data_IF_426299682522
#
_entry.id   IF_426299682522
#
_cell.length_a   1.000
_cell.length_b   1.000
_cell.length_c   1.000
_cell.angle_alpha   90.00
_cell.angle_beta   90.00
_cell.angle_gamma   90.00
#
_symmetry.space_group_name_H-M   'P 1'
#
loop_
_entity.id
_entity.type
_entity.pdbx_description
1 polymer ?
#
# COMPACT_ATOMS: atom_id res chain seq x y z
N UNK A 1 2.35 -18.18 -50.29
CA UNK A 1 2.15 -18.68 -48.90
C UNK A 1 1.66 -17.10 -48.26
N UNK A 2 0.32 -16.95 -48.16
CA UNK A 2 -0.39 -15.93 -47.23
C UNK A 2 -0.63 -15.66 -46.00
N UNK A 3 0.30 -15.24 -45.22
CA UNK A 3 0.41 -15.00 -43.89
C UNK A 3 -0.65 -15.32 -43.26
N UNK A 4 -1.16 -16.09 -41.97
CA UNK A 4 -2.50 -16.27 -41.46
C UNK A 4 -2.60 -14.71 -40.93
N UNK A 5 -4.41 -14.71 -40.78
CA UNK A 5 -4.76 -13.76 -40.52
C UNK A 5 -4.05 -13.07 -39.35
N UNK A 6 -4.11 -12.02 -38.74
CA UNK A 6 -3.28 -11.87 -37.09
C UNK A 6 -4.87 -12.16 -36.40
N UNK A 7 -4.25 -13.24 -35.06
CA UNK A 7 -5.46 -13.44 -34.28
C UNK A 7 -6.37 -12.45 -33.85
N UNK A 8 -7.15 -11.66 -33.79
CA UNK A 8 -7.67 -10.68 -33.22
C UNK A 8 -7.80 -11.37 -31.61
N UNK A 9 -7.06 -10.98 -30.62
CA UNK A 9 -6.34 -11.03 -29.49
C UNK A 9 -8.15 -10.90 -28.60
N UNK A 10 -8.59 -11.58 -27.30
CA UNK A 10 -10.16 -11.48 -27.21
C UNK A 10 -9.57 -10.05 -26.00
N UNK A 11 -10.83 -8.94 -26.46
CA UNK A 11 -10.38 -7.48 -25.30
C UNK A 11 -10.46 -8.01 -23.95
N UNK A 12 -10.99 -9.24 -23.41
CA UNK A 12 -11.46 -9.85 -22.08
C UNK A 12 -9.86 -10.14 -21.59
N UNK A 13 -8.80 -10.57 -22.55
CA UNK A 13 -7.46 -10.78 -22.17
C UNK A 13 -6.58 -9.58 -22.22
N UNK A 14 -6.90 -9.12 -23.33
CA UNK A 14 -5.87 -7.88 -22.99
C UNK A 14 -6.24 -6.98 -21.65
N UNK A 15 -7.03 -6.53 -21.17
CA UNK A 15 -7.84 -6.05 -20.17
C UNK A 15 -7.36 -7.12 -19.29
N UNK A 16 -7.18 -8.58 -18.95
CA UNK A 16 -7.04 -9.09 -18.01
C UNK A 16 -5.57 -8.93 -17.78
N UNK A 17 -4.74 -9.42 -18.87
CA UNK A 17 -3.07 -8.75 -18.78
C UNK A 17 -2.38 -7.45 -18.61
N UNK A 18 -3.41 -6.35 -18.58
CA UNK A 18 -3.07 -5.13 -18.13
C UNK A 18 -3.22 -5.47 -16.62
N UNK A 19 -4.69 -5.81 -15.83
CA UNK A 19 -4.60 -5.13 -14.67
C UNK A 19 -3.86 -6.09 -13.95
N UNK A 20 -3.54 -7.51 -13.99
CA UNK A 20 -2.56 -8.05 -13.31
C UNK A 20 -0.90 -7.49 -13.23
N UNK A 21 -0.72 -7.02 -15.21
CA UNK A 21 0.40 -6.31 -14.37
C UNK A 21 0.73 -5.01 -13.85
N UNK A 22 -0.74 -4.21 -13.47
CA UNK A 22 -0.87 -3.14 -12.59
C UNK A 22 -0.97 -3.60 -11.07
N UNK A 23 -1.37 -4.76 -10.83
CA UNK A 23 -1.02 -5.97 -9.80
C UNK A 23 0.23 -5.71 -9.57
N UNK A 24 0.70 -6.35 -9.88
CA UNK A 24 1.89 -6.91 -9.79
C UNK A 24 2.71 -5.94 -9.43
N UNK A 25 2.69 -4.68 -10.41
CA UNK A 25 4.14 -3.46 -10.28
C UNK A 25 3.82 -3.21 -9.15
N UNK A 26 2.31 -3.02 -8.26
CA UNK A 26 1.95 -2.37 -7.48
C UNK A 26 2.21 -3.39 -6.15
N UNK A 27 2.10 -4.20 -6.06
CA UNK A 27 2.68 -5.18 -5.13
C UNK A 27 4.17 -5.72 -5.31
N UNK A 28 4.87 -5.13 -6.24
CA UNK A 28 6.23 -5.94 -6.23
C UNK A 28 6.73 -3.58 -5.40
N UNK A 29 6.26 -2.62 -5.83
CA UNK A 29 6.55 -1.68 -4.86
C UNK A 29 6.14 -2.08 -4.11
N UNK A 30 5.42 -2.09 -3.17
CA UNK A 30 5.18 -2.27 -1.50
C UNK A 30 6.37 -3.42 -1.09
N UNK A 31 6.42 -4.34 -1.89
CA UNK A 31 7.50 -5.20 -1.41
C UNK A 31 8.88 -4.74 -1.14
N UNK A 32 9.37 -3.77 -1.91
CA UNK A 32 10.38 -2.78 -1.98
C UNK A 32 10.55 -2.19 -1.15
N UNK A 33 9.57 -1.69 -0.69
CA UNK A 33 8.78 -0.70 0.29
C UNK A 33 9.78 -0.98 1.94
N UNK A 34 8.78 -2.60 2.07
CA UNK A 34 8.99 -3.29 3.51
C UNK A 34 10.39 -3.61 3.34
N UNK A 35 11.37 -3.99 2.60
CA UNK A 35 12.63 -4.13 2.73
C UNK A 35 13.65 -3.33 2.82
N UNK A 36 13.23 -2.33 2.55
CA UNK A 36 13.50 -0.86 3.02
C UNK A 36 13.47 -0.27 4.19
N UNK A 37 12.23 -0.32 4.49
CA UNK A 37 11.91 -0.63 6.06
C UNK A 37 12.42 -1.33 6.79
N UNK A 38 13.00 -2.66 6.70
CA UNK A 38 13.73 -3.62 7.47
C UNK A 38 15.48 -3.14 7.32
N UNK A 39 15.45 -2.63 6.15
CA UNK A 39 17.39 -2.31 6.23
C UNK A 39 17.46 -0.87 7.08
N UNK A 40 16.86 -0.02 7.18
CA UNK A 40 16.96 1.15 8.06
C UNK A 40 16.55 0.52 9.77
N UNK A 41 16.35 -0.17 10.04
CA UNK A 41 16.30 -1.11 11.39
C UNK A 41 17.94 -1.41 12.19
N UNK A 42 18.56 -1.81 11.81
CA UNK A 42 20.21 -1.72 12.07
C UNK A 42 20.64 -0.74 12.78
N UNK A 43 19.95 0.59 12.09
CA UNK A 43 21.12 1.46 12.54
C UNK A 43 20.60 2.45 13.95
N UNK A 44 19.42 1.72 14.84
CA UNK A 44 19.05 1.74 16.15
C UNK A 44 19.63 0.97 16.92
N UNK A 45 19.80 -0.23 16.92
CA UNK A 45 20.39 -1.89 17.75
C UNK A 45 21.52 -1.67 17.07
N UNK A 46 22.19 -0.48 18.18
CA UNK A 46 23.69 -1.47 17.94
C UNK A 46 24.07 -2.35 18.93
N UNK A 47 24.35 -3.86 17.94
CA UNK A 47 24.93 -4.92 19.89
C UNK A 47 25.71 -4.31 20.72
N UNK A 48 25.95 -4.65 22.03
CA UNK A 48 26.01 -4.40 23.06
C UNK A 48 27.29 -4.98 22.66
N UNK A 49 27.83 -5.50 21.75
CA UNK A 49 29.51 -5.84 21.74
C UNK A 49 30.34 -4.86 21.28
N UNK A 50 29.53 -4.06 20.61
CA UNK A 50 30.18 -2.84 20.32
C UNK A 50 30.12 -1.50 21.01
N UNK A 51 29.52 -1.56 22.73
CA UNK A 51 30.20 -0.40 23.43
C UNK A 51 31.25 -1.34 24.27
N UNK A 52 32.68 -1.09 23.67
CA UNK A 52 33.49 -1.73 25.15
C UNK A 52 33.05 -1.26 26.05
N UNK A 53 32.85 -2.89 27.11
CA UNK A 53 32.36 -2.28 28.50
C UNK A 53 33.32 -1.03 28.82
N UNK A 54 32.42 0.17 29.23
CA UNK A 54 33.14 1.37 29.43
C UNK A 54 33.38 1.28 30.83
N UNK A 55 32.88 0.51 32.10
CA UNK A 55 33.90 0.16 33.02
C UNK A 55 35.39 0.08 33.29
N UNK A 56 36.24 -0.08 32.11
CA UNK A 56 37.22 0.23 31.92
C UNK A 56 38.61 0.73 30.57
N UNK A 57 37.86 1.85 30.03
CA UNK A 57 39.01 3.09 29.11
C UNK A 57 38.53 3.64 28.31
N UNK A 58 38.77 5.05 29.26
CA UNK A 58 38.45 6.49 28.79
C UNK A 58 39.11 7.33 30.10
N UNK A 59 40.42 6.76 30.37
CA UNK A 59 41.27 7.71 31.03
C UNK A 59 42.45 7.39 31.33
N UNK A 60 43.08 6.78 30.14
CA UNK A 60 44.32 6.15 29.64
C UNK A 60 45.25 6.80 28.46
N UNK A 61 45.10 8.25 28.32
CA UNK A 61 45.31 8.73 27.38
C UNK A 61 46.41 10.27 28.02
N UNK A 62 47.46 9.98 28.92
CA UNK A 62 48.15 11.34 28.94
C UNK A 62 48.57 10.74 30.48
N UNK A 63 50.38 10.44 30.42
CA UNK A 63 51.22 10.74 31.70
C UNK A 63 51.16 9.42 32.28
N UNK A 64 51.91 8.77 32.29
CA UNK A 64 52.29 7.84 32.85
C UNK A 64 52.77 7.71 34.18
N UNK A 65 52.32 6.50 35.21
CA UNK A 65 53.33 6.21 35.99
C UNK A 65 52.83 4.60 36.36
N UNK A 66 54.02 3.80 36.97
CA UNK A 66 53.34 2.23 37.05
C UNK A 66 52.87 1.82 38.72
N UNK A 67 51.93 1.78 39.03
CA UNK A 67 51.38 1.35 40.47
C UNK A 67 50.43 0.18 40.44
N UNK A 68 50.28 -0.99 40.72
CA UNK A 68 49.48 -2.01 40.43
C UNK A 68 48.46 -1.85 41.15
N UNK A 69 47.07 -3.04 40.87
CA UNK A 69 46.14 -3.54 41.34
C UNK A 69 45.91 -3.00 42.32
N UNK A 70 44.36 -2.79 42.72
CA UNK A 70 43.79 -2.01 43.95
C UNK A 70 42.81 -3.45 44.77
N UNK A 71 44.16 -4.24 44.72
CA UNK A 71 43.08 -6.01 45.09
C UNK A 71 43.77 -6.29 46.21
N UNK A 72 45.02 -5.95 46.72
CA UNK A 72 45.89 -6.81 47.68
C UNK A 72 46.91 -5.67 48.86
N UNK A 73 45.80 -4.47 49.28
CA UNK A 73 46.50 -3.67 50.41
C UNK A 73 45.35 -3.54 51.27
N UNK A 74 44.54 -4.98 51.87
CA UNK A 74 43.85 -4.95 53.24
C UNK A 74 44.65 -5.61 54.25
N UNK A 75 46.00 -5.44 54.05
CA UNK A 75 47.18 -6.30 54.98
C UNK A 75 48.38 -5.29 54.87
N UNK A 76 48.50 -4.07 54.90
CA UNK A 76 49.90 -3.94 55.52
C UNK A 76 49.24 -2.70 56.53
N UNK A 77 50.05 -2.44 57.53
CA UNK A 77 49.80 -1.80 59.00
C UNK A 77 50.02 -0.38 58.37
N UNK A 78 49.04 0.23 59.35
CA UNK A 78 48.75 1.94 59.46
C UNK A 78 50.41 2.48 59.91
N UNK A 79 51.15 2.73 59.53
CA UNK A 79 51.85 3.79 59.66
C UNK A 79 52.76 4.46 58.97
N UNK A 80 53.25 5.60 58.57
CA UNK A 80 54.07 6.91 58.16
C UNK A 80 53.49 7.49 56.82
N UNK A 81 52.71 8.16 57.14
CA UNK A 81 52.49 9.59 56.51
C UNK A 81 51.73 10.21 57.03
N UNK A 82 51.98 11.47 58.26
CA UNK A 82 51.11 11.90 59.28
C UNK A 82 50.22 12.69 59.15
N UNK A 83 50.05 12.97 57.02
CA UNK A 83 49.04 14.26 56.62
C UNK A 83 47.78 13.25 56.40
N UNK A 84 48.02 11.72 56.18
CA UNK A 84 46.28 11.39 55.80
C UNK A 84 45.32 10.84 57.26
N UNK A 85 46.13 11.11 58.08
CA UNK A 85 44.87 10.91 59.02
C UNK A 85 44.73 12.37 60.04
N UNK A 86 44.67 13.60 59.36
CA UNK A 86 43.81 14.04 59.49
C UNK A 86 42.72 14.75 58.92
N UNK A 87 41.48 14.62 59.91
CA UNK A 87 39.99 14.85 59.55
C UNK A 87 39.75 15.66 58.21
N UNK A 88 40.52 16.23 57.60
CA UNK A 88 40.53 17.48 56.63
C UNK A 88 40.81 16.24 55.27
N UNK A 89 41.76 15.73 55.53
CA UNK A 89 42.41 14.54 54.34
C UNK A 89 41.34 13.42 53.82
N UNK A 90 40.76 12.84 55.57
CA UNK A 90 39.33 11.86 55.21
C UNK A 90 38.28 12.42 55.04
N UNK A 91 37.86 13.98 54.96
CA UNK A 91 36.40 15.04 54.35
C UNK A 91 36.93 14.34 52.58
N UNK A 92 38.54 15.34 52.27
CA UNK A 92 38.91 15.05 50.84
C UNK A 92 38.83 13.70 50.06
N UNK A 93 39.22 12.39 50.85
CA UNK A 93 39.15 11.57 50.15
C UNK A 93 37.05 11.41 50.18
N UNK A 94 36.70 11.77 51.40
CA UNK A 94 34.98 11.00 50.92
C UNK A 94 34.57 11.77 50.04
N UNK A 95 34.50 13.27 49.75
CA UNK A 95 34.84 14.15 48.69
C UNK A 95 34.86 13.58 47.09
N UNK A 96 35.67 13.02 47.15
CA UNK A 96 36.69 12.29 45.85
C UNK A 96 35.65 10.99 45.34
N UNK A 97 35.35 10.26 46.37
CA UNK A 97 34.66 9.35 46.17
C UNK A 97 33.36 9.58 45.70
N UNK A 98 32.47 10.38 45.99
CA UNK A 98 31.35 10.89 46.29
C UNK A 98 31.14 10.97 44.98
N UNK A 99 32.51 12.03 44.50
CA UNK A 99 32.48 12.49 43.34
C UNK A 99 32.45 11.33 42.11
N UNK A 100 33.11 10.39 42.20
CA UNK A 100 33.39 9.07 41.59
C UNK A 100 32.04 8.34 41.53
N UNK A 101 31.59 7.67 42.95
CA UNK A 101 29.99 7.47 42.76
C UNK A 101 28.95 8.06 41.91
N UNK A 102 29.23 9.51 42.03
CA UNK A 102 27.81 10.40 41.66
C UNK A 102 28.28 10.35 39.68
N UNK A 103 29.55 10.00 39.78
CA UNK A 103 29.27 10.21 38.17
C UNK A 103 29.54 8.73 37.44
N UNK A 104 29.84 7.82 38.13
CA UNK A 104 29.46 6.46 37.75
C UNK A 104 27.61 6.22 37.64
N UNK A 105 26.69 6.89 38.92
CA UNK A 105 25.32 6.98 38.75
C UNK A 105 24.82 7.06 37.64
N UNK A 106 25.88 8.69 37.44
CA UNK A 106 25.14 9.28 36.11
C UNK A 106 25.23 9.03 34.55
N UNK A 107 26.26 8.08 34.70
CA UNK A 107 26.27 7.24 33.76
C UNK A 107 25.87 6.29 33.52
N UNK A 108 25.18 5.29 34.47
CA UNK A 108 24.53 4.41 34.49
C UNK A 108 22.54 5.24 34.25
N UNK A 109 22.32 6.23 34.68
CA UNK A 109 21.28 6.92 34.23
C UNK A 109 20.92 7.18 32.92
N UNK A 110 22.14 7.67 32.29
CA UNK A 110 22.11 7.79 30.69
C UNK A 110 21.70 7.11 29.96
N UNK A 111 23.15 5.67 30.50
CA UNK A 111 22.58 4.59 29.59
C UNK A 111 20.95 4.14 29.72
N UNK A 112 20.68 4.07 30.44
CA UNK A 112 18.74 3.43 30.91
C UNK A 112 18.25 3.98 30.31
N UNK A 113 18.77 5.77 30.17
CA UNK A 113 17.30 6.73 29.38
C UNK A 113 17.64 5.99 27.94
N UNK A 114 19.12 6.16 27.23
CA UNK A 114 19.09 5.72 26.24
C UNK A 114 18.88 4.35 25.69
N UNK A 115 18.42 3.31 26.27
CA UNK A 115 17.78 1.82 26.24
C UNK A 115 16.84 2.18 26.13
N UNK A 116 15.97 2.70 26.99
CA UNK A 116 14.94 3.09 27.24
C UNK A 116 13.60 3.81 25.95
N UNK A 117 14.82 5.29 25.37
CA UNK A 117 14.54 6.18 24.07
C UNK A 117 14.70 4.76 22.49
N UNK A 118 15.61 4.10 22.83
CA UNK A 118 15.72 3.31 21.53
C UNK A 118 14.74 1.90 21.35
N UNK A 119 14.52 1.87 22.69
CA UNK A 119 13.02 0.68 22.87
C UNK A 119 11.88 1.08 22.10
N UNK A 120 11.46 2.21 23.36
CA UNK A 120 10.16 3.04 22.63
C UNK A 120 10.29 3.57 21.12
N UNK A 121 11.60 3.98 20.26
CA UNK A 121 11.48 4.17 18.76
C UNK A 121 11.42 2.99 18.43
N UNK A 122 11.93 1.44 18.43
CA UNK A 122 11.62 0.38 17.69
C UNK A 122 10.40 -0.04 18.10
N UNK A 123 9.38 -0.05 18.87
CA UNK A 123 8.33 -0.13 19.26
C UNK A 123 7.14 0.46 18.68
N UNK A 124 7.66 2.02 18.46
CA UNK A 124 6.73 3.13 17.50
C UNK A 124 6.57 2.47 15.47
N UNK A 125 8.31 2.52 15.56
CA UNK A 125 8.54 1.96 14.20
C UNK A 125 7.78 0.79 13.66
N UNK A 126 7.92 -0.34 14.59
CA UNK A 126 7.12 -1.72 14.79
C UNK A 126 5.52 -1.10 14.12
N UNK A 127 5.20 -0.56 15.22
CA UNK A 127 3.67 -0.49 14.87
C UNK A 127 2.91 0.52 13.73
N UNK A 128 4.10 1.57 13.47
CA UNK A 128 3.83 1.97 12.43
C UNK A 128 4.05 1.47 10.94
N UNK A 129 5.18 0.32 10.78
CA UNK A 129 5.31 -0.75 9.75
C UNK A 129 3.76 -1.56 9.55
N UNK A 130 3.63 -2.05 10.91
CA UNK A 130 2.64 -3.21 10.95
C UNK A 130 1.21 -2.54 10.51
N UNK A 131 0.85 -1.05 10.57
CA UNK A 131 -0.09 -0.43 10.59
C UNK A 131 -0.19 -0.29 9.03
N UNK A 132 1.26 0.48 8.73
CA UNK A 132 1.35 0.26 6.84
C UNK A 132 1.22 -0.49 5.74
N UNK A 133 1.31 -1.81 6.29
CA UNK A 133 1.00 -3.25 5.98
C UNK A 133 -0.11 -3.38 6.11
N UNK A 134 -1.14 -3.39 7.20
CA UNK A 134 -2.30 -3.57 6.90
C UNK A 134 -3.12 -2.51 5.60
N UNK A 135 -2.74 -1.55 5.77
CA UNK A 135 -3.24 -0.96 4.69
C UNK A 135 -3.36 -0.90 3.79
N UNK A 136 -2.20 -1.41 3.41
CA UNK A 136 -1.80 -1.70 1.87
C UNK A 136 -2.35 -3.17 1.63
N UNK A 137 -2.46 -3.79 2.32
CA UNK A 137 -2.78 -5.75 2.08
C UNK A 137 -4.52 -5.13 1.84
N UNK A 138 -5.43 -4.20 2.99
CA UNK A 138 -7.04 -3.71 2.34
C UNK A 138 -7.00 -3.09 1.16
N UNK A 139 -6.02 -2.49 1.04
CA UNK A 139 -5.92 -1.11 -0.88
C UNK A 139 -5.96 -2.23 -1.69
N UNK A 140 -4.94 -3.51 -1.53
CA UNK A 140 -4.78 -4.60 -2.51
C UNK A 140 -5.89 -5.36 -3.01
N UNK A 141 -6.54 -6.05 -1.59
CA UNK A 141 -7.77 -6.79 -1.50
C UNK A 141 -9.22 -5.91 -2.35
N UNK A 142 -8.97 -4.81 -2.17
CA UNK A 142 -10.48 -3.60 -2.80
C UNK A 142 -9.70 -3.31 -3.98
N UNK A 143 -8.72 -3.52 -4.36
CA UNK A 143 -8.12 -2.96 -5.91
C UNK A 143 -8.68 -4.80 -6.58
N UNK A 144 -8.35 -5.77 -6.36
CA UNK A 144 -8.23 -7.16 -6.95
C UNK A 144 -9.93 -7.13 -7.18
N UNK A 145 -10.62 -7.06 -6.27
CA UNK A 145 -11.98 -6.83 -6.23
C UNK A 145 -12.50 -6.26 -7.46
N UNK A 146 -12.23 -4.67 -7.71
CA UNK A 146 -12.37 -4.14 -8.46
C UNK A 146 -12.42 -4.35 -9.84
N UNK A 147 -11.24 -4.75 -9.65
CA UNK A 147 -10.24 -5.77 -11.18
C UNK A 147 -10.98 -6.98 -11.72
N UNK A 148 -11.86 -7.56 -10.72
CA UNK A 148 -12.73 -9.02 -10.74
C UNK A 148 -13.72 -8.10 -11.37
N UNK A 149 -14.82 -7.42 -11.28
CA UNK A 149 -15.54 -6.52 -11.22
C UNK A 149 -15.75 -6.31 -12.76
N UNK A 150 -14.96 -5.24 -13.00
CA UNK A 150 -14.26 -4.35 -14.42
C UNK A 150 -14.18 -5.97 -15.36
N UNK A 151 -13.77 -7.12 -14.63
CA UNK A 151 -13.24 -8.03 -15.76
C UNK A 151 -14.76 -8.99 -16.73
N UNK A 152 -15.76 -8.83 -15.21
CA UNK A 152 -16.90 -9.39 -15.29
C UNK A 152 -17.40 -9.00 -16.23
N UNK A 153 -17.63 -7.73 -16.12
CA UNK A 153 -18.96 -6.71 -16.80
C UNK A 153 -17.95 -6.69 -18.72
N UNK A 154 -17.01 -6.90 -18.62
CA UNK A 154 -16.10 -6.90 -20.31
C UNK A 154 -16.34 -8.72 -20.31
N UNK A 155 -16.71 -9.03 -19.77
CA UNK A 155 -17.36 -10.83 -20.38
C UNK A 155 -18.33 -10.62 -20.79
N UNK A 156 -19.76 -9.66 -19.57
CA UNK A 156 -20.68 -10.08 -20.49
C UNK A 156 -21.30 -9.07 -21.56
N UNK A 157 -20.45 -8.21 -21.77
CA UNK A 157 -20.42 -6.78 -22.95
C UNK A 157 -19.98 -7.91 -24.23
N UNK A 158 -18.56 -9.00 -24.08
CA UNK A 158 -18.33 -9.49 -24.94
C UNK A 158 -19.33 -10.46 -25.10
N UNK A 159 -20.51 -11.02 -24.55
CA UNK A 159 -21.35 -11.80 -24.89
C UNK A 159 -22.43 -11.18 -25.21
N UNK A 160 -23.15 -10.26 -24.88
CA UNK A 160 -24.17 -9.12 -25.76
C UNK A 160 -23.75 -8.69 -26.66
N UNK A 161 -22.68 -8.10 -27.68
CA UNK A 161 -21.93 -8.11 -28.47
C UNK A 161 -22.19 -9.22 -29.49
N UNK A 162 -21.67 -10.58 -28.82
CA UNK A 162 -21.99 -12.03 -29.98
C UNK A 162 -23.30 -12.24 -30.34
N UNK A 163 -24.42 -11.87 -29.20
CA UNK A 163 -25.56 -12.31 -29.43
C UNK A 163 -26.38 -11.16 -30.88
N UNK A 164 -25.76 -9.80 -30.45
CA UNK A 164 -25.75 -8.62 -31.05
C UNK A 164 -25.49 -9.03 -32.30
N UNK A 165 -24.60 -9.06 -32.81
CA UNK A 165 -24.25 -9.34 -34.38
C UNK A 165 -24.44 -10.98 -35.04
N UNK A 166 -24.87 -11.66 -34.19
CA UNK A 166 -25.26 -12.54 -34.80
C UNK A 166 -26.94 -12.54 -35.12
N UNK A 167 -27.36 -12.01 -34.21
CA UNK A 167 -28.86 -11.53 -34.29
C UNK A 167 -29.01 -10.80 -35.90
N UNK A 168 -27.92 -9.50 -35.64
CA UNK A 168 -27.77 -8.47 -36.89
C UNK A 168 -27.55 -9.47 -38.17
N UNK A 169 -26.48 -10.32 -38.54
CA UNK A 169 -26.62 -11.13 -39.41
C UNK A 169 -27.27 -11.63 -40.14
N UNK A 170 -28.88 -12.81 -39.05
CA UNK A 170 -29.54 -13.60 -39.10
C UNK A 170 -30.67 -12.73 -39.54
N UNK A 171 -31.00 -11.47 -38.95
CA UNK A 171 -31.72 -10.52 -39.61
C UNK A 171 -31.49 -10.01 -41.09
N UNK A 172 -30.75 -9.91 -41.63
CA UNK A 172 -30.19 -9.56 -42.84
C UNK A 172 -30.40 -10.70 -43.94
N UNK A 173 -29.88 -11.78 -43.66
CA UNK A 173 -29.91 -12.36 -44.52
C UNK A 173 -31.65 -12.95 -44.42
N UNK A 174 -32.71 -12.90 -43.40
CA UNK A 174 -33.72 -12.68 -43.14
C UNK A 174 -34.70 -11.55 -44.54
N UNK A 175 -34.03 -10.49 -44.43
CA UNK A 175 -34.43 -9.39 -45.15
C UNK A 175 -34.23 -9.71 -46.88
N UNK A 176 -32.99 -10.05 -46.92
CA UNK A 176 -32.93 -10.23 -48.17
C UNK A 176 -33.38 -11.76 -49.10
N UNK A 177 -33.76 -12.63 -48.13
CA UNK A 177 -34.79 -13.86 -48.36
C UNK A 177 -36.07 -12.97 -48.73
N UNK A 178 -36.60 -11.75 -48.03
CA UNK A 178 -37.82 -11.50 -48.13
C UNK A 178 -38.01 -10.72 -49.56
N UNK A 179 -37.20 -9.88 -49.83
CA UNK A 179 -36.78 -8.78 -50.61
C UNK A 179 -36.80 -9.83 -52.24
N UNK A 180 -35.87 -11.14 -52.11
CA UNK A 180 -35.83 -11.89 -53.16
C UNK A 180 -37.19 -12.28 -53.98
N UNK A 181 -38.17 -12.68 -52.56
CA UNK A 181 -39.33 -13.58 -52.47
C UNK A 181 -40.45 -11.88 -53.48
N UNK A 182 -40.11 -11.19 -52.79
CA UNK A 182 -41.01 -9.78 -52.94
C UNK A 182 -40.77 -9.58 -54.55
N UNK A 183 -39.16 -9.68 -54.64
CA UNK A 183 -39.12 -8.77 -56.01
C UNK A 183 -39.78 -10.32 -57.11
N UNK A 184 -39.64 -11.78 -57.29
CA UNK A 184 -40.29 -12.43 -57.45
C UNK A 184 -41.73 -12.45 -57.81
N UNK A 185 -42.59 -11.82 -56.84
CA UNK A 185 -43.80 -11.38 -56.46
C UNK A 185 -44.12 -10.71 -57.68
N UNK A 186 -43.37 -9.57 -57.73
CA UNK A 186 -43.45 -8.30 -58.41
C UNK A 186 -43.70 -8.98 -60.08
N UNK A 187 -42.92 -10.06 -60.04
CA UNK A 187 -42.57 -10.28 -61.65
C UNK A 187 -43.45 -10.86 -62.22
N UNK A 188 -43.86 -11.98 -61.13
CA UNK A 188 -45.43 -12.44 -61.39
C UNK A 188 -46.76 -12.02 -61.55
N UNK A 189 -47.06 -10.71 -61.16
CA UNK A 189 -47.98 -9.56 -60.72
C UNK A 189 -49.12 -10.03 -62.45
N UNK A 190 -48.01 -10.50 -63.46
CA UNK A 190 -48.90 -10.69 -64.59
C UNK A 190 -48.98 -11.84 -65.04
N UNK A 191 -48.52 -12.90 -64.79
CA UNK A 191 -48.61 -14.32 -64.65
C UNK A 191 -49.61 -15.16 -63.88
N UNK A 192 -49.18 -16.48 -64.61
CA UNK A 192 -50.31 -17.83 -63.97
C UNK A 192 -50.68 -17.40 -62.11
N UNK A 193 -52.09 -17.32 -61.97
CA UNK A 193 -52.70 -17.35 -60.68
C UNK A 193 -52.53 -18.27 -59.63
N UNK A 194 -52.12 -19.70 -60.04
CA UNK A 194 -51.43 -20.81 -59.26
C UNK A 194 -50.46 -20.61 -58.14
N UNK A 195 -49.38 -19.89 -59.07
CA UNK A 195 -48.14 -19.61 -58.89
C UNK A 195 -47.98 -18.03 -58.05
N UNK A 196 -48.85 -17.44 -58.14
CA UNK A 196 -48.90 -15.95 -57.42
C UNK A 196 -49.22 -16.29 -56.37
N UNK A 197 -50.61 -16.66 -55.88
CA UNK A 197 -51.10 -16.91 -54.78
C UNK A 197 -49.98 -17.69 -53.75
N UNK A 198 -49.03 -18.70 -54.03
CA UNK A 198 -48.02 -19.38 -53.25
C UNK A 198 -46.76 -18.35 -53.36
N UNK A 199 -46.30 -17.76 -53.91
CA UNK A 199 -45.80 -16.19 -53.79
C UNK A 199 -45.90 -15.42 -52.97
N UNK A 200 -47.23 -15.16 -52.92
CA UNK A 200 -47.89 -14.66 -51.74
C UNK A 200 -48.15 -14.89 -50.50
N UNK A 201 -48.14 -16.02 -49.68
CA UNK A 201 -48.08 -17.16 -48.99
C UNK A 201 -46.65 -17.14 -48.55
N UNK A 202 -45.61 -17.38 -49.37
CA UNK A 202 -44.19 -16.86 -48.96
C UNK A 202 -43.51 -15.75 -48.52
N UNK A 203 -44.20 -15.03 -49.29
CA UNK A 203 -44.05 -13.25 -48.92
C UNK A 203 -44.25 -12.72 -47.82
N UNK A 204 -45.71 -13.32 -47.59
CA UNK A 204 -46.08 -13.25 -45.96
C UNK A 204 -45.76 -13.83 -45.07
N UNK A 205 -44.74 -15.19 -45.28
CA UNK A 205 -43.91 -16.03 -44.14
C UNK A 205 -42.23 -14.99 -43.93
N UNK A 206 -42.29 -14.36 -44.67
CA UNK A 206 -40.66 -13.90 -45.06
C UNK A 206 -40.84 -12.63 -44.04
N UNK A 207 -42.02 -12.03 -44.70
CA UNK A 207 -42.57 -10.19 -43.58
C UNK A 207 -42.89 -10.71 -42.32
N UNK A 208 -43.44 -11.44 -41.71
CA UNK A 208 -43.60 -12.10 -40.58
C UNK A 208 -42.68 -12.27 -40.02
N UNK A 209 -41.33 -13.08 -40.26
CA UNK A 209 -39.74 -13.05 -39.70
C UNK A 209 -39.14 -11.94 -39.30
N UNK A 210 -39.13 -10.99 -40.69
CA UNK A 210 -38.64 -9.98 -41.08
C UNK A 210 -38.80 -9.26 -39.74
N UNK A 211 -40.27 -8.99 -38.96
CA UNK A 211 -40.94 -8.37 -38.60
C UNK A 211 -40.64 -9.49 -37.00
N UNK A 212 -40.44 -10.49 -36.78
CA UNK A 212 -40.10 -10.81 -35.49
C UNK A 212 -38.55 -10.25 -35.12
N UNK A 213 -37.59 -10.56 -35.98
CA UNK A 213 -36.36 -10.24 -36.25
C UNK A 213 -35.96 -9.02 -35.74
N UNK A 214 -36.62 -7.56 -36.17
CA UNK A 214 -36.61 -7.01 -35.81
C UNK A 214 -37.15 -6.35 -34.46
N UNK A 215 -37.95 -6.86 -33.88
CA UNK A 215 -38.60 -7.07 -32.33
C UNK A 215 -37.47 -7.36 -31.76
N UNK A 216 -36.99 -8.82 -31.55
CA UNK A 216 -35.84 -9.08 -31.00
C UNK A 216 -34.48 -8.34 -31.41
N UNK A 217 -34.19 -7.85 -32.60
CA UNK A 217 -32.84 -7.14 -32.49
C UNK A 217 -32.92 -5.69 -31.52
N UNK A 218 -33.57 -5.24 -31.24
CA UNK A 218 -34.03 -3.80 -30.46
C UNK A 218 -33.81 -4.38 -29.28
N UNK A 219 -34.23 -5.80 -28.65
CA UNK A 219 -34.02 -5.93 -27.40
C UNK A 219 -32.45 -6.47 -27.13
N UNK A 220 -31.96 -7.65 -27.81
CA UNK A 220 -30.39 -7.34 -28.10
C UNK A 220 -29.44 -6.14 -28.08
N UNK A 221 -29.54 -5.48 -28.72
CA UNK A 221 -29.50 -3.97 -29.13
C UNK A 221 -29.41 -3.21 -27.73
N UNK A 222 -30.31 -2.83 -27.24
CA UNK A 222 -30.69 -2.42 -25.57
C UNK A 222 -29.40 -3.27 -24.92
N UNK A 223 -29.96 -4.62 -24.47
CA UNK A 223 -29.00 -5.63 -23.98
C UNK A 223 -27.49 -5.39 -24.24
N UNK A 224 -26.62 -5.28 -25.52
CA UNK A 224 -25.55 -4.86 -25.96
C UNK A 224 -25.32 -3.14 -25.29
N UNK A 225 -26.05 -2.22 -25.57
CA UNK A 225 -26.37 -0.82 -24.77
C UNK A 225 -25.81 -0.57 -22.98
N UNK A 226 -26.66 -1.22 -22.60
CA UNK A 226 -26.46 -1.42 -21.37
C UNK A 226 -24.97 -2.02 -20.82
N UNK A 227 -24.66 -3.29 -21.60
CA UNK A 227 -23.41 -3.96 -21.05
C UNK A 227 -22.20 -2.96 -21.33
N UNK A 228 -22.50 -1.81 -22.62
CA UNK A 228 -21.47 -1.13 -22.39
C UNK A 228 -21.49 0.19 -22.04
N UNK A 229 -22.35 0.80 -20.98
CA UNK A 229 -22.84 1.60 -19.97
C UNK A 229 -21.81 1.09 -18.69
N UNK A 230 -22.30 -0.24 -18.64
CA UNK A 230 -21.94 -0.91 -16.90
C UNK A 230 -20.26 -1.02 -17.16
N UNK A 231 -19.94 -1.75 -18.38
CA UNK A 231 -18.21 -1.66 -18.37
C UNK A 231 -17.71 -0.03 -18.36
N UNK A 232 -18.37 0.72 -19.24
CA UNK A 232 -17.49 1.66 -18.98
C UNK A 232 -17.74 2.67 -17.80
N UNK A 233 -18.70 2.24 -16.94
CA UNK A 233 -18.35 2.53 -15.57
C UNK A 233 -17.99 2.24 -14.95
N UNK A 234 -17.60 0.74 -14.65
CA UNK A 234 -16.75 0.29 -13.88
C UNK A 234 -15.35 0.80 -14.38
N UNK A 235 -14.72 0.40 -15.78
CA UNK A 235 -13.76 1.16 -16.09
C UNK A 235 -13.54 2.44 -15.51
N UNK A 236 -13.99 3.37 -15.57
CA UNK A 236 -14.32 4.99 -14.97
C UNK A 236 -13.99 4.57 -13.72
N UNK A 237 -14.75 4.29 -12.73
CA UNK A 237 -14.41 3.97 -11.02
C UNK A 237 -13.30 3.11 -10.74
N UNK A 238 -13.08 2.26 -11.55
CA UNK A 238 -11.57 1.79 -11.47
C UNK A 238 -10.56 2.58 -11.57
N UNK A 239 -10.28 3.41 -12.70
CA UNK A 239 -9.23 4.50 -12.99
C UNK A 239 -9.63 5.65 -12.26
N UNK A 240 -10.35 6.31 -11.60
CA UNK A 240 -10.65 7.14 -10.99
C UNK A 240 -10.79 7.27 -9.18
N UNK A 241 -10.84 5.65 -8.96
CA UNK A 241 -11.26 5.44 -7.25
C UNK A 241 -10.81 4.52 -6.84
N UNK A 242 -10.31 3.49 -7.75
CA UNK A 242 -10.10 2.21 -6.84
C UNK A 242 -8.50 2.13 -6.99
N UNK A 243 -7.78 2.10 -8.55
CA UNK A 243 -6.28 2.69 -8.62
C UNK A 243 -5.32 3.42 -7.60
N UNK A 244 -6.05 5.10 -8.11
CA UNK A 244 -5.36 5.75 -7.61
C UNK A 244 -5.62 5.70 -5.81
N UNK A 245 -6.33 4.88 -5.16
CA UNK A 245 -6.89 4.82 -3.85
C UNK A 245 -5.63 3.93 -3.42
N UNK A 246 -5.45 2.76 -4.11
CA UNK A 246 -4.39 1.74 -3.86
C UNK A 246 -2.83 2.28 -3.73
N UNK A 247 -2.89 3.07 -4.89
CA UNK A 247 -1.29 3.42 -4.89
C UNK A 247 -1.62 4.81 -3.82
N UNK A 248 -2.20 5.65 -3.20
CA UNK A 248 -2.01 6.35 -2.05
C UNK A 248 -1.90 5.63 -0.69
N UNK A 249 -2.40 4.57 -0.42
CA UNK A 249 -1.94 4.26 0.76
C UNK A 249 -0.57 3.33 0.91
N UNK A 250 -0.06 4.08 -0.42
CA UNK A 250 1.34 3.45 -0.30
C UNK A 250 1.89 4.88 0.17
N UNK A 251 1.55 6.09 -0.12
CA UNK A 251 2.06 7.08 -0.42
C UNK A 251 2.10 8.38 1.50
N UNK A 252 0.75 7.80 1.94
CA UNK A 252 0.09 8.50 2.65
C UNK A 252 0.89 8.18 4.62
N UNK A 253 1.34 9.08 4.67
CA UNK A 253 1.83 9.29 6.26
C UNK A 253 2.16 8.34 7.42
N UNK A 254 4.11 8.41 7.06
CA UNK A 254 4.18 7.75 8.80
C UNK A 254 3.39 8.75 9.68
N UNK A 255 2.76 8.12 11.15
CA UNK A 255 2.68 9.13 11.76
C UNK A 255 3.76 9.80 12.85
N UNK A 256 3.63 11.09 12.47
CA UNK A 256 4.77 11.64 13.30
C UNK A 256 4.63 11.17 14.57
N UNK A 257 5.67 10.56 15.21
CA UNK A 257 6.08 10.67 16.65
C UNK A 257 5.65 11.54 17.15
N UNK A 258 4.92 11.90 17.94
CA UNK A 258 4.67 12.74 19.17
C UNK A 258 5.63 12.91 20.05
N UNK A 259 7.10 13.34 19.94
CA UNK A 259 8.51 12.90 20.85
C UNK A 259 8.61 14.39 21.29
N UNK A 260 7.30 15.20 21.77
CA UNK A 260 7.60 16.71 22.12
C UNK A 260 6.67 17.06 23.06
N UNK A 261 6.50 16.25 24.44
CA UNK A 261 5.18 17.18 25.37
C UNK A 261 5.82 16.43 26.79
N UNK A 262 6.74 15.60 26.78
CA UNK A 262 6.59 15.29 28.24
C UNK A 262 8.36 15.15 28.85
N UNK A 263 9.43 15.39 28.61
CA UNK A 263 10.16 14.88 29.31
C UNK A 263 11.18 16.29 29.44
N UNK A 264 10.65 17.38 29.44
CA UNK A 264 11.40 18.12 30.17
C UNK A 264 10.85 18.66 31.51
N UNK A 265 11.01 18.06 32.41
CA UNK A 265 10.50 18.24 33.83
C UNK A 265 11.22 17.73 34.70
N UNK A 266 13.09 18.42 34.57
CA UNK A 266 13.83 18.70 35.60
C UNK A 266 14.98 19.29 34.75
N UNK A 267 14.63 20.75 35.19
CA UNK A 267 15.65 22.06 35.10
C UNK A 267 14.37 22.72 36.29
N UNK A 268 15.18 22.58 37.40
CA UNK A 268 15.09 24.16 38.28
C UNK A 268 15.48 25.44 37.94
N UNK A 269 15.08 26.65 38.64
CA UNK A 269 15.28 27.64 38.47
C UNK A 269 14.54 28.39 37.19
N UNK A 270 13.21 28.62 36.99
CA UNK A 270 12.54 29.72 36.71
C UNK A 270 11.89 30.83 37.86
N UNK A 271 11.95 32.22 37.58
CA UNK A 271 11.75 32.61 39.12
C UNK A 271 10.16 32.86 38.75
N UNK A 272 9.49 33.45 39.79
CA UNK A 272 8.25 33.86 39.92
C UNK A 272 7.59 35.25 38.85
N UNK A 273 6.27 34.42 38.76
CA UNK A 273 5.80 35.64 37.97
C UNK A 273 5.28 37.37 38.51
N UNK A 274 6.11 38.08 37.82
CA UNK A 274 5.85 39.39 38.18
C UNK A 274 3.76 39.76 38.91
N UNK A 275 3.38 40.17 39.24
CA UNK A 275 2.50 40.38 39.62
C UNK A 275 1.89 41.55 38.87
N UNK A 276 1.10 42.09 38.03
CA UNK A 276 0.68 43.14 37.41
C UNK A 276 -0.43 43.77 38.68
N UNK A 277 -0.15 45.20 38.92
CA UNK A 277 -1.46 45.52 39.67
C UNK A 277 -2.00 46.51 38.89
N UNK A 278 -3.36 45.94 39.32
CA UNK A 278 -4.99 46.44 39.10
C UNK A 278 -4.81 47.58 40.15
N UNK A 279 -4.91 48.74 39.12
CA UNK A 279 -5.90 49.65 39.92
C UNK A 279 -6.50 50.87 38.83
N UNK A 280 -7.80 51.35 39.48
CA UNK A 280 -9.02 51.27 39.09
C UNK A 280 -9.73 51.42 37.50
#
# INVERSE_FOLDING_TARGET
MQPPPPRKVKLTQEVRVHLLEQLSGLQGKQQRDAELLEDIRPGWDVPKDVVPDSKGTAGAGGAGCPAGHPQKLAGRQESTLPCLNAPACRSVVAVWKGVIEGTAHAGQVRVTASESYRALAAEAARTARLSKERMLKKGIERLQKAQAELLETVKELDKAKKQFTHLQRSSEVAKDKAADVEARLQKSDRRIFHTKASLQKLSAKFLARVAEHSRQLVGVQNEYGFALVSATAHLEHYRRVELPAAMQVGAARTPQPCWGRGAMGLAGLSPPPRSCPLRP
#
